data_IF_806771343818
#
_entry.id   IF_806771343818
#
_cell.length_a   1.000
_cell.length_b   1.000
_cell.length_c   1.000
_cell.angle_alpha   90.00
_cell.angle_beta   90.00
_cell.angle_gamma   90.00
#
_symmetry.space_group_name_H-M   'P 1'
#
loop_
_entity.id
_entity.type
_entity.pdbx_description
1 polymer ?
#
# COMPACT_ATOMS: atom_id res chain seq x y z
N UNK A 1 -75.28 -10.66 -7.71
CA UNK A 1 -75.16 -9.77 -6.61
C UNK A 1 -73.56 -10.49 -6.07
N UNK A 2 -72.60 -9.48 -5.86
CA UNK A 2 -71.28 -9.75 -5.97
C UNK A 2 -71.37 -10.89 -3.95
N UNK A 3 -70.46 -11.81 -4.03
CA UNK A 3 -69.57 -12.45 -2.83
C UNK A 3 -68.35 -11.28 -2.37
N UNK A 4 -68.16 -11.22 -0.99
CA UNK A 4 -67.41 -10.43 -0.31
C UNK A 4 -66.40 -11.47 0.47
N UNK A 5 -65.24 -11.86 -0.23
CA UNK A 5 -64.79 -12.75 0.41
C UNK A 5 -63.09 -12.43 0.53
N UNK A 6 -62.91 -12.92 2.27
CA UNK A 6 -61.63 -12.27 3.17
C UNK A 6 -60.84 -12.47 2.73
N UNK A 7 -59.51 -11.86 2.49
CA UNK A 7 -58.29 -11.98 2.17
C UNK A 7 -57.45 -12.68 3.67
N UNK A 8 -57.01 -14.09 3.78
CA UNK A 8 -55.83 -14.42 4.38
C UNK A 8 -54.42 -13.99 3.86
N UNK A 9 -53.50 -12.96 4.58
CA UNK A 9 -52.29 -12.44 3.98
C UNK A 9 -51.46 -13.16 4.73
N UNK A 10 -50.20 -14.05 3.72
CA UNK A 10 -49.72 -14.37 4.58
C UNK A 10 -48.13 -13.45 4.29
N UNK A 11 -47.45 -13.15 5.18
CA UNK A 11 -46.51 -12.30 5.37
C UNK A 11 -45.36 -13.74 5.53
N UNK A 12 -44.81 -13.31 3.88
CA UNK A 12 -43.02 -13.80 4.14
C UNK A 12 -42.83 -12.96 4.17
N UNK A 13 -41.82 -13.00 5.30
CA UNK A 13 -40.33 -12.46 5.95
C UNK A 13 -39.33 -12.74 4.37
N UNK A 14 -39.27 -11.80 3.88
CA UNK A 14 -38.64 -11.27 3.10
C UNK A 14 -37.13 -10.87 3.88
N UNK A 15 -35.99 -12.12 4.02
CA UNK A 15 -34.54 -11.76 4.72
C UNK A 15 -34.09 -11.59 2.63
N UNK A 16 -33.39 -9.85 2.91
CA UNK A 16 -32.62 -9.78 1.95
C UNK A 16 -31.26 -10.56 1.89
N UNK A 17 -30.84 -10.97 0.69
CA UNK A 17 -30.02 -11.81 0.50
C UNK A 17 -28.82 -10.57 0.38
N UNK A 18 -27.51 -11.93 1.09
CA UNK A 18 -26.41 -11.79 1.37
C UNK A 18 -25.66 -10.61 0.17
N UNK A 19 -25.16 -9.35 0.99
CA UNK A 19 -24.30 -8.64 -0.06
C UNK A 19 -23.08 -9.13 -0.47
N UNK A 20 -23.04 -9.74 -1.94
CA UNK A 20 -21.78 -10.26 -2.58
C UNK A 20 -21.14 -8.66 -2.02
N UNK A 21 -20.21 -9.01 -1.46
CA UNK A 21 -18.92 -7.69 -1.71
C UNK A 21 -18.47 -7.44 -2.57
N UNK A 22 -18.67 -6.55 -3.28
CA UNK A 22 -18.41 -5.87 -4.80
C UNK A 22 -17.26 -5.94 -4.51
N UNK A 23 -16.40 -6.35 -6.03
CA UNK A 23 -15.25 -6.07 -5.48
C UNK A 23 -14.92 -4.41 -6.21
N UNK A 24 -13.98 -4.16 -4.96
CA UNK A 24 -13.69 -2.88 -4.92
C UNK A 24 -13.07 -2.10 -6.30
N UNK A 25 -13.71 -1.43 -6.86
CA UNK A 25 -13.22 -0.65 -8.30
C UNK A 25 -11.64 -0.47 -7.97
N UNK A 26 -10.45 -0.86 -8.97
CA UNK A 26 -9.02 -0.61 -8.87
C UNK A 26 -9.32 0.79 -8.67
N UNK A 27 -8.30 1.18 -7.50
CA UNK A 27 -8.37 2.80 -7.75
C UNK A 27 -6.48 2.75 -8.15
N UNK A 28 -6.98 3.38 -9.46
CA UNK A 28 -6.05 4.06 -10.33
C UNK A 28 -5.34 5.58 -10.27
N UNK A 29 -4.10 5.21 -9.15
CA UNK A 29 -3.20 6.02 -8.91
C UNK A 29 -1.96 6.62 -9.90
N UNK A 30 -1.99 7.75 -9.85
CA UNK A 30 -0.70 8.32 -10.42
C UNK A 30 0.69 8.14 -9.33
N UNK A 31 1.87 8.24 -10.22
CA UNK A 31 3.27 8.62 -8.97
C UNK A 31 2.99 9.23 -8.39
N UNK A 32 3.67 8.53 -6.72
CA UNK A 32 3.17 9.53 -5.64
C UNK A 32 1.92 9.71 -5.19
N UNK A 33 0.87 9.03 -5.87
CA UNK A 33 -0.17 9.18 -4.93
C UNK A 33 -0.77 7.77 -4.69
N UNK A 34 -1.15 7.70 -2.69
CA UNK A 34 -1.82 6.62 -2.48
C UNK A 34 -3.19 6.75 -1.88
N UNK A 35 -3.88 6.50 -2.54
CA UNK A 35 -5.45 6.03 -1.33
C UNK A 35 -5.74 8.05 -1.28
N UNK A 36 -5.77 8.86 -2.14
CA UNK A 36 -5.84 10.41 -1.93
C UNK A 36 -5.15 11.16 -1.10
N UNK A 37 -3.65 10.41 -1.07
CA UNK A 37 -2.47 11.26 -0.59
C UNK A 37 -1.70 11.42 -1.54
N UNK A 38 -1.18 12.41 -1.39
CA UNK A 38 -0.26 12.74 -2.61
C UNK A 38 1.54 13.17 -1.73
N UNK A 39 2.37 12.66 -2.43
CA UNK A 39 3.48 13.19 -1.97
C UNK A 39 4.26 14.26 -2.75
N UNK A 40 4.82 15.47 -1.48
CA UNK A 40 5.15 16.33 -1.95
C UNK A 40 4.15 17.80 -1.59
N UNK A 41 3.30 17.05 -1.27
CA UNK A 41 1.89 18.33 -0.80
C UNK A 41 2.01 18.29 0.46
N UNK A 42 1.65 19.57 1.10
CA UNK A 42 1.85 19.66 2.40
C UNK A 42 0.57 19.18 3.53
N UNK A 43 0.92 18.55 4.29
CA UNK A 43 0.40 17.35 5.36
C UNK A 43 -0.87 18.64 5.45
N UNK A 44 -0.92 19.61 5.66
CA UNK A 44 -1.90 20.58 6.08
C UNK A 44 -3.17 20.16 5.37
N UNK A 45 -2.72 20.01 3.96
CA UNK A 45 -4.32 20.33 2.90
C UNK A 45 -4.70 18.52 2.43
N UNK A 46 -4.00 17.72 3.11
CA UNK A 46 -4.48 16.70 3.15
C UNK A 46 -5.53 16.12 4.23
N UNK A 47 -4.76 16.76 5.80
CA UNK A 47 -6.04 16.90 7.07
C UNK A 47 -7.33 17.31 6.34
N UNK A 48 -8.55 16.74 6.54
CA UNK A 48 -9.64 17.25 5.83
C UNK A 48 -10.74 16.69 7.40
N UNK A 49 -11.76 17.64 7.51
CA UNK A 49 -12.55 16.96 8.54
C UNK A 49 -13.17 15.70 8.65
N UNK A 50 -13.26 15.14 10.02
CA UNK A 50 -13.39 13.89 10.14
C UNK A 50 -12.09 12.52 9.41
N UNK A 51 -11.28 13.33 8.99
CA UNK A 51 -10.33 12.23 8.87
C UNK A 51 -9.71 11.77 9.90
N UNK A 52 -9.71 10.36 10.21
CA UNK A 52 -9.11 9.32 10.78
C UNK A 52 -7.72 9.28 10.98
N UNK A 53 -6.70 9.90 11.85
CA UNK A 53 -5.20 9.99 11.66
C UNK A 53 -4.35 9.77 13.03
N UNK A 54 -3.04 8.83 12.93
CA UNK A 54 -2.28 8.96 14.16
C UNK A 54 -1.27 9.19 13.58
N UNK A 55 -0.75 10.21 14.67
CA UNK A 55 0.52 10.37 14.58
C UNK A 55 1.45 10.17 15.10
N UNK A 56 2.65 9.76 14.36
CA UNK A 56 3.57 9.02 15.17
C UNK A 56 4.94 9.95 14.91
N UNK A 57 5.84 10.33 16.43
CA UNK A 57 7.72 10.52 15.81
C UNK A 57 8.01 9.16 14.88
N UNK A 58 8.83 9.62 13.84
CA UNK A 58 9.54 8.94 12.90
C UNK A 58 11.41 9.24 13.42
N UNK A 59 11.70 8.60 14.46
CA UNK A 59 12.97 8.79 14.46
C UNK A 59 13.66 8.27 13.26
N UNK A 60 15.16 9.66 12.98
CA UNK A 60 16.18 9.66 12.29
C UNK A 60 17.33 9.99 13.14
N UNK A 61 18.28 9.35 12.55
CA UNK A 61 19.41 9.86 13.85
C UNK A 61 19.83 11.63 13.40
N UNK A 62 19.70 12.14 12.86
CA UNK A 62 19.36 13.73 12.89
C UNK A 62 18.46 15.24 12.48
N UNK A 63 17.22 14.56 12.31
CA UNK A 63 15.78 15.07 12.10
C UNK A 63 14.51 14.53 12.61
N UNK A 64 13.53 15.43 13.18
CA UNK A 64 12.50 14.96 13.39
C UNK A 64 11.65 15.05 12.53
N UNK A 65 11.99 13.74 11.78
CA UNK A 65 10.06 13.12 10.77
C UNK A 65 8.82 12.60 11.69
N UNK A 66 7.74 13.34 11.44
CA UNK A 66 6.65 12.99 12.09
C UNK A 66 5.71 11.87 10.65
N UNK A 67 5.14 11.24 11.08
CA UNK A 67 4.56 10.52 10.32
C UNK A 67 3.02 10.29 10.56
N UNK A 68 2.20 10.30 9.82
CA UNK A 68 1.18 10.33 10.05
C UNK A 68 0.39 9.08 9.05
N UNK A 69 -0.01 8.43 10.14
CA UNK A 69 -1.32 6.69 9.58
C UNK A 69 -2.56 7.61 9.35
N UNK A 70 -3.00 7.16 8.00
CA UNK A 70 -4.31 7.59 7.29
C UNK A 70 -5.40 6.40 7.61
N UNK A 71 -6.39 6.77 8.16
CA UNK A 71 -7.51 5.22 8.04
C UNK A 71 -7.77 5.00 7.47
N UNK A 72 -7.91 5.11 6.47
CA UNK A 72 -9.19 4.92 5.02
C UNK A 72 -10.05 3.76 4.76
N UNK A 73 -11.59 3.74 5.11
CA UNK A 73 -12.05 2.36 4.66
C UNK A 73 -12.02 1.40 3.79
N UNK A 74 -11.60 1.94 2.72
CA UNK A 74 -11.37 1.23 1.47
C UNK A 74 -9.89 0.65 0.92
N UNK A 75 -8.92 1.91 1.71
CA UNK A 75 -7.90 1.49 1.20
C UNK A 75 -6.76 0.95 2.53
N UNK A 76 -7.42 1.02 3.57
CA UNK A 76 -6.48 0.67 4.45
C UNK A 76 -5.17 2.00 5.09
N UNK A 77 -4.69 1.13 6.18
CA UNK A 77 -3.53 1.96 6.70
C UNK A 77 -2.38 2.80 5.78
N UNK A 78 -2.71 4.01 5.31
CA UNK A 78 -1.88 4.68 4.48
C UNK A 78 -0.86 5.51 5.22
N UNK A 79 0.20 5.30 5.53
CA UNK A 79 1.19 5.80 6.15
C UNK A 79 2.21 6.98 5.72
N UNK A 80 1.93 8.40 5.76
CA UNK A 80 2.86 9.12 5.18
C UNK A 80 4.02 10.21 6.13
N UNK A 81 5.07 10.39 5.75
CA UNK A 81 6.42 11.02 6.29
C UNK A 81 6.48 12.73 5.64
N UNK A 82 6.72 13.36 7.02
CA UNK A 82 6.71 14.76 6.53
C UNK A 82 7.93 14.85 6.44
N UNK A 83 8.95 15.84 5.67
CA UNK A 83 9.83 16.93 5.95
C UNK A 83 9.57 17.83 6.88
N UNK A 84 10.73 18.61 7.39
CA UNK A 84 10.31 19.63 8.59
C UNK A 84 9.47 20.69 8.07
N UNK A 85 9.66 21.03 6.72
CA UNK A 85 8.54 22.13 5.87
C UNK A 85 7.05 21.38 6.24
N UNK A 86 7.09 20.67 6.72
CA UNK A 86 5.67 19.52 6.20
C UNK A 86 4.80 19.17 5.45
N UNK A 87 5.98 19.27 4.27
CA UNK A 87 5.53 18.16 2.71
C UNK A 87 6.48 16.80 3.04
N UNK A 88 4.53 16.45 2.44
CA UNK A 88 4.75 14.75 2.29
C UNK A 88 6.22 14.23 1.40
N UNK A 89 6.87 13.72 1.92
CA UNK A 89 8.20 13.35 1.36
C UNK A 89 8.11 11.65 0.85
N UNK A 90 7.53 11.00 1.81
CA UNK A 90 7.25 9.49 1.13
C UNK A 90 5.64 9.00 1.64
N UNK A 91 5.38 8.17 0.80
CA UNK A 91 4.13 7.50 1.73
C UNK A 91 4.04 6.09 1.12
N UNK A 92 3.16 5.24 2.04
CA UNK A 92 3.55 4.00 2.32
C UNK A 92 2.52 2.70 2.21
N UNK A 93 2.25 1.77 2.18
CA UNK A 93 0.92 1.35 2.18
C UNK A 93 1.37 -0.35 2.36
N UNK A 94 0.92 -1.28 3.72
CA UNK A 94 1.23 -2.54 4.06
C UNK A 94 0.18 -3.13 3.65
N UNK A 95 -0.89 -2.74 2.80
CA UNK A 95 -2.20 -3.64 3.05
C UNK A 95 -2.69 -3.86 1.65
N UNK A 96 -3.64 -5.19 1.51
CA UNK A 96 -3.67 -5.36 -0.30
C UNK A 96 -5.05 -4.73 -0.73
N UNK A 97 -5.53 -3.78 -0.20
CA UNK A 97 -6.69 -3.18 -1.29
C UNK A 97 -6.41 -2.28 -2.41
N UNK A 98 -4.75 -1.55 -1.89
CA UNK A 98 -4.72 -0.72 -2.82
C UNK A 98 -4.14 -1.69 -4.44
N UNK A 99 -4.20 -0.69 -4.87
CA UNK A 99 -3.37 -1.25 -6.69
C UNK A 99 -2.78 -0.38 -7.51
N UNK A 100 -2.34 -0.48 -8.10
CA UNK A 100 -1.16 0.16 -8.73
C UNK A 100 -1.70 0.53 -10.20
N UNK A 101 -1.53 1.73 -11.33
CA UNK A 101 -1.86 1.56 -12.56
C UNK A 101 -1.87 0.13 -13.10
N UNK A 102 -0.93 -0.65 -13.42
CA UNK A 102 -0.51 -1.39 -13.67
C UNK A 102 -1.12 -2.97 -12.88
N UNK A 103 -2.26 -3.09 -12.21
CA UNK A 103 -2.69 -3.82 -11.47
C UNK A 103 -2.32 -4.55 -9.91
N UNK A 104 -1.04 -4.27 -9.99
CA UNK A 104 -0.04 -5.14 -9.10
C UNK A 104 -0.77 -4.32 -7.36
N UNK A 105 -0.45 -5.34 -6.50
CA UNK A 105 -0.67 -5.07 -5.34
C UNK A 105 -0.21 -5.47 -3.88
N UNK A 106 -0.13 -5.09 -2.75
CA UNK A 106 0.79 -5.13 -1.90
C UNK A 106 0.47 -7.12 -1.86
N UNK A 107 1.02 -8.01 -1.43
CA UNK A 107 0.53 -9.41 -1.36
C UNK A 107 0.84 -9.91 -2.61
N UNK A 108 1.32 -9.26 -3.60
CA UNK A 108 1.49 -9.72 -5.30
C UNK A 108 3.15 -10.49 -5.02
N UNK A 109 2.97 -12.00 -5.93
CA UNK A 109 4.79 -12.41 -5.71
C UNK A 109 5.45 -11.66 -6.50
N UNK A 110 6.67 -12.00 -6.73
CA UNK A 110 7.68 -11.18 -7.02
C UNK A 110 7.54 -11.50 -8.75
N UNK A 111 7.34 -12.86 -8.79
CA UNK A 111 7.00 -12.87 -10.41
C UNK A 111 6.24 -12.74 -10.68
N UNK A 112 4.79 -12.28 -10.03
CA UNK A 112 4.07 -11.58 -10.90
C UNK A 112 4.54 -9.94 -10.91
N UNK A 113 4.86 -9.42 -10.27
CA UNK A 113 5.40 -8.09 -10.30
C UNK A 113 6.64 -7.69 -11.32
N UNK A 114 7.38 -8.66 -11.77
CA UNK A 114 8.35 -8.63 -13.00
C UNK A 114 7.72 -9.03 -14.23
N UNK A 115 6.23 -9.27 -14.10
CA UNK A 115 5.90 -9.47 -15.64
C UNK A 115 4.89 -7.87 -15.83
N UNK A 116 4.82 -7.55 -14.70
CA UNK A 116 3.80 -6.47 -14.85
C UNK A 116 5.02 -4.93 -14.73
N UNK A 117 5.95 -5.03 -13.73
CA UNK A 117 7.06 -4.03 -14.45
C UNK A 117 8.46 -4.75 -14.72
N UNK A 118 8.44 -5.14 -16.24
CA UNK A 118 9.72 -5.82 -16.75
C UNK A 118 10.97 -5.39 -16.58
N UNK A 119 11.03 -3.71 -16.64
CA UNK A 119 11.92 -2.89 -16.09
C UNK A 119 12.53 -2.77 -14.81
N UNK A 120 12.06 -3.07 -13.97
CA UNK A 120 11.91 -2.95 -12.58
C UNK A 120 13.90 -3.65 -12.20
N UNK A 121 13.91 -3.06 -11.02
CA UNK A 121 15.45 -4.23 -10.55
C UNK A 121 14.81 -4.40 -8.95
N UNK A 122 15.43 -5.02 -9.06
CA UNK A 122 15.44 -5.72 -7.07
C UNK A 122 17.05 -5.55 -6.68
N UNK A 123 16.72 -4.98 -5.60
CA UNK A 123 17.98 -4.55 -4.79
C UNK A 123 17.95 -5.28 -3.55
N UNK A 124 19.00 -5.69 -2.90
CA UNK A 124 19.42 -5.64 -1.51
C UNK A 124 19.90 -4.04 -0.98
N UNK A 125 19.28 -4.12 0.52
CA UNK A 125 19.70 -3.03 1.09
C UNK A 125 21.27 -3.12 1.34
N UNK A 126 21.78 -2.58 0.27
CA UNK A 126 23.16 -1.76 0.67
C UNK A 126 23.39 -1.35 1.86
N UNK A 127 23.58 -1.88 3.18
CA UNK A 127 23.29 -1.56 5.18
C UNK A 127 23.44 0.00 5.19
N UNK A 128 22.10 0.50 4.17
CA UNK A 128 21.78 2.29 4.69
C UNK A 128 21.39 2.41 6.28
N UNK A 129 21.95 3.12 6.56
CA UNK A 129 22.73 3.52 7.87
C UNK A 129 20.85 3.29 8.35
N UNK A 130 21.05 2.41 10.04
CA UNK A 130 20.39 2.67 11.12
C UNK A 130 19.18 1.50 10.79
N UNK A 131 19.03 0.26 11.32
CA UNK A 131 18.61 -0.93 11.39
C UNK A 131 18.68 -2.02 10.67
N UNK A 132 18.12 -3.18 11.37
CA UNK A 132 18.38 -4.25 10.21
C UNK A 132 17.14 -4.74 9.59
N UNK A 133 16.47 -3.85 8.50
CA UNK A 133 15.60 -4.25 8.09
C UNK A 133 15.94 -5.13 6.82
N UNK A 134 16.19 -6.74 7.17
CA UNK A 134 15.74 -7.44 5.70
C UNK A 134 15.00 -7.87 4.49
N UNK A 135 15.31 -6.68 4.15
CA UNK A 135 13.84 -6.28 2.90
C UNK A 135 14.59 -6.94 1.83
N UNK A 136 14.08 -7.39 0.89
CA UNK A 136 14.54 -7.05 -0.67
C UNK A 136 13.14 -5.56 -1.27
N UNK A 137 14.11 -5.24 -2.44
CA UNK A 137 12.97 -4.30 -2.50
C UNK A 137 12.91 -4.21 -4.70
N UNK A 138 11.67 -4.39 -4.72
CA UNK A 138 11.41 -4.40 -6.26
C UNK A 138 11.26 -2.63 -6.67
N UNK A 139 12.24 -2.41 -7.25
CA UNK A 139 12.19 -0.60 -7.33
C UNK A 139 11.39 -0.63 -9.00
N UNK A 140 10.48 -0.24 -9.17
CA UNK A 140 9.32 -0.33 -10.61
C UNK A 140 9.91 0.75 -11.49
N UNK A 141 10.45 2.33 -10.63
CA UNK A 141 10.59 3.32 -11.19
C UNK A 141 11.67 3.86 -10.40
N UNK A 142 11.73 5.17 -10.45
CA UNK A 142 12.68 6.25 -9.59
C UNK A 142 11.99 6.56 -8.70
N UNK A 143 10.67 6.36 -8.34
CA UNK A 143 9.97 6.90 -7.38
C UNK A 143 9.15 6.34 -6.80
N UNK A 144 8.73 4.38 -6.83
CA UNK A 144 8.12 3.53 -6.50
C UNK A 144 8.99 2.60 -5.97
N UNK A 145 8.96 1.61 -5.34
CA UNK A 145 9.09 0.02 -5.09
C UNK A 145 7.85 -0.57 -4.34
N UNK A 146 7.97 -2.04 -4.56
CA UNK A 146 7.57 -3.10 -3.49
C UNK A 146 8.71 -3.64 -2.61
N UNK A 147 8.14 -3.78 -1.03
CA UNK A 147 9.12 -4.34 -0.22
C UNK A 147 8.85 -5.37 -0.09
N UNK A 148 9.62 -6.79 0.12
CA UNK A 148 9.33 -8.12 0.44
C UNK A 148 10.03 -8.60 1.81
N UNK A 149 9.48 -8.58 3.14
CA UNK A 149 10.03 -9.20 3.69
C UNK A 149 10.62 -10.58 3.87
N UNK A 150 12.08 -10.42 3.96
CA UNK A 150 13.06 -11.56 3.77
C UNK A 150 14.05 -12.22 4.89
N UNK A 151 13.24 -11.52 5.83
CA UNK A 151 13.79 -12.32 7.47
C UNK A 151 14.37 -13.66 6.85
N UNK A 152 13.31 -14.74 6.43
CA UNK A 152 13.83 -15.91 6.49
C UNK A 152 14.63 -16.20 5.55
N UNK A 153 15.44 -15.36 4.48
CA UNK A 153 15.84 -15.78 3.60
C UNK A 153 17.19 -15.10 3.67
N UNK A 154 17.97 -14.52 4.34
CA UNK A 154 19.27 -14.19 4.66
C UNK A 154 19.74 -15.82 5.42
N UNK A 155 19.00 -16.08 5.92
CA UNK A 155 19.93 -17.54 6.65
C UNK A 155 20.02 -18.53 5.49
N UNK A 156 18.87 -18.13 4.61
CA UNK A 156 19.21 -19.52 3.65
C UNK A 156 19.52 -19.27 1.74
N UNK A 157 19.67 -17.98 1.93
CA UNK A 157 20.77 -17.99 0.27
C UNK A 157 21.90 -17.05 0.50
N UNK A 158 22.87 -17.00 1.86
CA UNK A 158 23.96 -16.46 1.77
C UNK A 158 24.38 -15.68 1.00
N UNK A 159 24.27 -14.42 1.23
CA UNK A 159 24.34 -13.13 0.36
C UNK A 159 24.47 -12.76 -1.02
N UNK A 160 24.18 -14.37 -1.71
CA UNK A 160 24.12 -14.41 -3.19
C UNK A 160 22.77 -14.09 -4.08
N UNK A 161 22.57 -12.85 -4.80
CA UNK A 161 21.59 -12.91 -5.80
C UNK A 161 20.85 -13.77 -6.46
N UNK A 162 21.87 -14.17 -7.30
CA UNK A 162 21.37 -15.63 -8.05
C UNK A 162 20.78 -16.49 -7.50
N UNK A 163 21.68 -17.14 -6.12
CA UNK A 163 20.76 -18.03 -5.38
C UNK A 163 19.17 -18.09 -5.01
N UNK A 164 19.23 -16.55 -5.23
CA UNK A 164 18.21 -15.94 -4.05
C UNK A 164 17.25 -15.75 -4.76
N UNK A 165 16.94 -15.61 -6.36
CA UNK A 165 15.93 -15.86 -7.13
C UNK A 165 14.64 -16.81 -7.05
N UNK A 166 15.16 -17.92 -7.15
CA UNK A 166 14.12 -18.03 -7.09
C UNK A 166 13.16 -18.42 -5.88
N UNK A 167 13.91 -18.45 -4.64
CA UNK A 167 13.10 -18.16 -2.91
C UNK A 167 12.49 -16.70 -3.36
N UNK A 168 12.63 -16.02 -3.76
CA UNK A 168 11.91 -14.38 -4.28
C UNK A 168 10.88 -14.45 -5.33
N UNK A 169 10.78 -15.57 -5.90
CA UNK A 169 9.21 -16.29 -6.69
C UNK A 169 8.13 -16.29 -5.95
N UNK A 170 8.82 -17.19 -4.50
CA UNK A 170 7.34 -17.27 -3.45
C UNK A 170 6.77 -16.08 -2.91
N UNK A 171 7.67 -15.09 -2.80
CA UNK A 171 7.70 -14.05 -1.59
C UNK A 171 6.60 -13.21 -1.91
N UNK A 172 6.00 -12.75 -1.31
CA UNK A 172 4.52 -11.54 -1.26
C UNK A 172 5.46 -9.97 -0.74
N UNK A 173 5.16 -9.23 -1.78
CA UNK A 173 5.43 -7.89 -1.44
C UNK A 173 4.60 -7.76 0.47
N UNK A 174 5.27 -7.09 0.72
CA UNK A 174 4.61 -6.72 2.28
C UNK A 174 4.51 -5.13 2.28
N UNK A 175 4.99 -4.38 1.46
CA UNK A 175 4.75 -2.96 1.43
C UNK A 175 4.91 -2.12 0.18
N UNK A 176 3.81 -0.84 -0.24
CA UNK A 176 4.24 -0.35 -1.98
C UNK A 176 4.84 1.02 -1.20
N UNK A 177 5.86 1.48 -1.68
CA UNK A 177 6.18 2.85 -1.00
C UNK A 177 6.34 3.74 -2.31
N UNK A 178 6.42 4.92 -2.13
CA UNK A 178 6.41 5.94 -3.26
C UNK A 178 7.17 7.38 -2.83
N UNK A 179 7.64 8.06 -3.48
CA UNK A 179 8.24 9.19 -2.98
C UNK A 179 7.65 10.45 -4.06
N UNK A 180 8.19 11.67 -4.05
CA UNK A 180 7.66 12.48 -5.31
C UNK A 180 9.40 12.57 -5.41
N UNK A 181 9.40 13.41 -6.44
CA UNK A 181 11.17 13.38 -7.72
C UNK A 181 11.07 15.01 -6.81
N UNK A 182 12.35 15.14 -6.18
CA UNK A 182 13.05 16.24 -5.58
C UNK A 182 13.41 16.66 -6.86
N UNK A 183 12.48 17.62 -7.22
CA UNK A 183 13.39 18.36 -8.54
C UNK A 183 14.54 19.24 -7.83
N UNK A 184 15.24 19.00 -8.28
CA UNK A 184 16.73 19.92 -8.14
C UNK A 184 16.40 20.97 -8.22
N UNK A 185 16.60 21.67 -7.67
CA UNK A 185 16.47 23.31 -7.89
C UNK A 185 18.17 24.10 -7.70
#
# INVERSE_FOLDING_TARGET
MKNIMIYIIFLFEFFPAFSEESPLAPVQLEKGYICGIQAGENIKDQLYDGAEVTVERAMGEESYSLKYIFHIQDCGDVSATTNDAGFISRISIGQGKFMTQEGARVGDPFSRLKKLYPEGKLFLPEAYYEGPEYGYYYKIDQLGFFEFDATAIMEKCGYSMDMCLAFLDGLKSSKFVTYKEQNEK
#
